data_IF_951346324640
#
_entry.id   IF_951346324640
#
_cell.length_a   1.000
_cell.length_b   1.000
_cell.length_c   1.000
_cell.angle_alpha   90.00
_cell.angle_beta   90.00
_cell.angle_gamma   90.00
#
_symmetry.space_group_name_H-M   'P 1'
#
loop_
_entity.id
_entity.type
_entity.pdbx_description
1 polymer ?
#
# COMPACT_ATOMS: atom_id res chain seq x y z
N UNK A 1 13.35 -11.59 -16.51
CA UNK A 1 12.33 -12.60 -15.44
C UNK A 1 11.74 -11.47 -14.75
N UNK A 2 10.86 -11.02 -14.96
CA UNK A 2 9.60 -9.91 -14.06
C UNK A 2 9.55 -11.01 -12.40
N UNK A 3 9.51 -10.60 -11.56
CA UNK A 3 9.55 -11.99 -10.77
C UNK A 3 8.23 -11.05 -9.50
N UNK A 4 7.71 -9.92 -9.87
CA UNK A 4 7.18 -9.30 -8.88
C UNK A 4 5.57 -9.66 -9.42
N UNK A 5 5.03 -10.01 -7.69
CA UNK A 5 3.85 -10.26 -7.68
C UNK A 5 3.09 -9.54 -7.85
N UNK A 6 1.92 -9.60 -9.17
CA UNK A 6 0.88 -8.59 -9.53
C UNK A 6 0.19 -8.14 -8.20
N UNK A 7 0.09 -6.73 -7.89
CA UNK A 7 -0.94 -6.09 -7.15
C UNK A 7 -2.27 -6.07 -7.71
N UNK A 8 -3.24 -6.96 -7.21
CA UNK A 8 -4.77 -6.37 -7.25
C UNK A 8 -5.34 -4.91 -7.25
N UNK A 9 -6.10 -4.85 -7.80
CA UNK A 9 -6.60 -3.06 -7.85
C UNK A 9 -7.46 -3.17 -6.14
N UNK A 10 -8.14 -4.61 -5.67
CA UNK A 10 -8.26 -4.22 -4.53
C UNK A 10 -7.16 -4.09 -3.16
N UNK A 11 -5.77 -4.54 -3.32
CA UNK A 11 -4.66 -4.72 -2.91
C UNK A 11 -4.16 -3.15 -2.92
N UNK A 12 -4.07 -2.59 -4.25
CA UNK A 12 -3.16 -0.97 -4.58
C UNK A 12 -4.57 -0.39 -3.45
N UNK A 13 -5.82 -0.33 -3.19
CA UNK A 13 -6.69 0.55 -2.34
C UNK A 13 -6.83 0.30 -1.15
N UNK A 14 -5.98 -0.52 -0.98
CA UNK A 14 -6.20 -1.27 0.50
C UNK A 14 -4.72 -0.43 1.06
N UNK A 15 -3.40 -0.62 0.07
CA UNK A 15 -2.05 -0.29 0.66
C UNK A 15 -2.63 1.59 0.31
N UNK A 16 -3.14 1.99 -0.50
CA UNK A 16 -3.22 3.39 -0.23
C UNK A 16 -4.20 3.99 0.79
N UNK A 17 -5.45 3.23 0.98
CA UNK A 17 -5.82 3.39 2.55
C UNK A 17 -4.90 3.71 4.13
N UNK A 18 -3.90 2.79 3.98
CA UNK A 18 -2.83 2.29 5.27
C UNK A 18 -2.23 3.46 5.05
N UNK A 19 -1.55 3.82 3.67
CA UNK A 19 -0.92 4.85 4.13
C UNK A 19 -1.32 6.05 4.57
N UNK A 20 -2.42 6.72 4.27
CA UNK A 20 -3.15 7.88 4.72
C UNK A 20 -3.47 7.56 6.18
N UNK A 21 -3.30 6.11 7.14
CA UNK A 21 -3.50 5.59 8.42
C UNK A 21 -2.68 6.28 9.34
N UNK A 22 -1.01 6.72 8.48
CA UNK A 22 -0.01 6.86 8.75
C UNK A 22 0.53 6.50 10.49
N UNK A 23 0.51 6.95 11.60
CA UNK A 23 1.13 6.25 13.00
C UNK A 23 -0.03 6.31 13.38
N UNK A 24 -1.24 5.97 13.39
CA UNK A 24 -2.27 5.76 13.70
C UNK A 24 -2.42 4.13 13.55
N UNK A 25 -2.12 3.64 12.57
CA UNK A 25 -2.55 2.11 12.01
C UNK A 25 -3.94 1.90 11.70
N UNK A 26 -3.72 0.89 10.50
CA UNK A 26 -5.06 0.69 10.13
C UNK A 26 -5.71 -0.57 10.78
N UNK A 27 -6.77 -0.48 11.22
CA UNK A 27 -7.68 -1.88 12.23
C UNK A 27 -8.03 -2.60 11.35
N UNK A 28 -7.79 -3.68 11.82
CA UNK A 28 -7.84 -5.07 11.13
C UNK A 28 -9.45 -5.77 10.79
N UNK A 29 -10.15 -5.37 11.55
CA UNK A 29 -11.74 -5.51 11.43
C UNK A 29 -12.67 -4.73 10.28
N UNK A 30 -11.38 -4.29 9.26
CA UNK A 30 -12.02 -3.65 8.23
C UNK A 30 -12.31 -4.48 7.05
N UNK A 31 -13.28 -4.01 5.66
CA UNK A 31 -13.61 -5.17 5.00
C UNK A 31 -11.97 -4.94 4.19
N UNK A 32 -11.35 -4.59 4.40
CA UNK A 32 -10.01 -4.99 3.37
C UNK A 32 -9.15 -5.64 4.72
N UNK A 33 -9.41 -6.53 5.59
CA UNK A 33 -8.59 -6.77 6.37
C UNK A 33 -8.03 -8.07 5.79
N UNK A 34 -8.60 -8.76 4.53
CA UNK A 34 -7.83 -9.45 3.83
C UNK A 34 -6.91 -9.04 2.89
N UNK A 35 -7.00 -8.17 2.43
CA UNK A 35 -6.10 -7.59 1.75
C UNK A 35 -5.06 -7.00 2.35
N UNK A 36 -5.05 -6.56 3.85
CA UNK A 36 -4.05 -6.50 4.32
C UNK A 36 -2.73 -6.79 4.97
N UNK A 37 -3.69 -8.92 4.96
CA UNK A 37 -2.84 -9.90 5.21
C UNK A 37 -2.35 -10.31 3.97
N UNK A 38 -2.83 -10.31 2.55
CA UNK A 38 -1.76 -10.16 1.63
C UNK A 38 -0.93 -9.68 1.44
N UNK A 39 -1.32 -8.34 1.64
CA UNK A 39 0.05 -6.90 1.16
C UNK A 39 1.09 -7.50 2.95
N UNK A 40 0.91 -7.93 3.70
CA UNK A 40 1.77 -8.78 5.05
C UNK A 40 2.67 -9.58 4.88
N UNK A 41 2.13 -10.37 3.84
CA UNK A 41 2.56 -11.92 3.31
C UNK A 41 3.59 -11.30 2.23
N UNK A 42 3.40 -10.13 1.55
CA UNK A 42 4.32 -9.65 0.20
C UNK A 42 5.16 -8.60 0.86
N UNK A 43 5.21 -8.59 2.34
CA UNK A 43 6.56 -7.71 2.99
C UNK A 43 5.70 -5.85 3.14
N UNK A 44 4.73 -5.42 2.21
CA UNK A 44 4.17 -4.30 2.36
C UNK A 44 3.53 -3.81 3.43
N UNK A 45 2.96 -4.66 4.12
CA UNK A 45 2.47 -3.95 5.23
C UNK A 45 3.04 -5.26 6.49
N UNK A 46 3.09 -4.44 7.99
CA UNK A 46 2.87 -5.49 8.68
C UNK A 46 1.93 -4.93 10.06
N UNK A 47 1.46 -6.39 10.67
CA UNK A 47 0.99 -5.82 11.83
C UNK A 47 1.72 -5.46 13.01
N UNK A 48 1.08 -4.80 13.62
CA UNK A 48 1.69 -4.02 14.57
C UNK A 48 1.12 -4.99 16.31
N UNK A 49 1.87 -4.57 17.49
CA UNK A 49 1.67 -5.39 18.63
C UNK A 49 0.71 -5.02 19.01
N UNK A 50 0.05 -4.02 18.67
CA UNK A 50 -1.49 -3.43 18.88
C UNK A 50 -2.89 -4.03 17.99
N UNK A 51 -2.34 -4.71 17.34
CA UNK A 51 -3.17 -5.30 16.24
C UNK A 51 -3.22 -4.24 14.65
N UNK A 52 -3.10 -3.24 14.87
CA UNK A 52 -3.18 -2.70 13.85
C UNK A 52 -2.02 -2.58 12.59
N UNK A 53 -2.33 -2.34 11.58
CA UNK A 53 -1.66 -2.54 10.45
C UNK A 53 -1.01 -1.33 10.32
N UNK A 54 0.42 -0.96 9.32
CA UNK A 54 1.18 -0.30 9.23
C UNK A 54 1.79 -0.20 7.86
N UNK A 55 2.09 0.87 6.82
CA UNK A 55 2.85 0.73 5.61
C UNK A 55 4.58 0.05 5.97
N UNK A 56 5.56 -1.10 5.65
CA UNK A 56 6.22 -1.23 5.26
C UNK A 56 7.25 0.19 4.69
N UNK A 57 8.72 0.15 4.70
CA UNK A 57 9.44 0.89 3.60
C UNK A 57 8.72 0.41 2.31
N UNK A 58 9.01 -0.68 2.22
CA UNK A 58 8.29 -1.78 0.46
C UNK A 58 7.48 -1.32 0.39
N UNK A 59 6.39 -0.88 1.60
CA UNK A 59 5.07 -0.79 0.71
C UNK A 59 4.89 0.42 0.07
N UNK A 60 5.51 1.21 0.90
CA UNK A 60 5.61 2.97 1.10
C UNK A 60 6.29 3.01 -0.60
N UNK A 61 6.91 2.51 -1.00
CA UNK A 61 7.98 2.45 -2.20
C UNK A 61 6.80 2.29 -3.73
N UNK A 62 6.15 0.62 -3.35
CA UNK A 62 5.32 0.55 -3.79
C UNK A 62 4.05 1.22 -4.26
N UNK A 63 3.48 2.32 -3.10
CA UNK A 63 2.37 2.69 -3.45
C UNK A 63 2.84 3.53 -4.05
N UNK A 64 4.08 4.18 -3.91
CA UNK A 64 5.06 5.80 -4.86
C UNK A 64 5.04 5.18 -6.20
N UNK A 65 5.29 4.06 -6.73
CA UNK A 65 5.13 3.28 -7.88
C UNK A 65 3.98 3.32 -8.50
N UNK A 66 2.89 2.54 -8.07
CA UNK A 66 1.64 1.97 -8.39
C UNK A 66 0.75 2.89 -8.09
N UNK A 67 0.51 3.58 -7.40
CA UNK A 67 -0.79 4.17 -6.70
C UNK A 67 -0.49 6.01 -6.67
N UNK A 68 0.61 6.50 -6.67
CA UNK A 68 1.58 7.85 -6.45
C UNK A 68 1.56 8.12 -8.22
N UNK A 69 1.76 7.03 -9.01
CA UNK A 69 3.15 6.71 -10.33
C UNK A 69 2.68 8.40 -10.76
N UNK A 70 4.02 8.65 -11.10
CA UNK A 70 4.33 9.81 -12.22
C UNK A 70 2.87 11.00 -12.67
N UNK A 71 2.55 11.97 -12.26
CA UNK A 71 1.35 13.09 -12.88
C UNK A 71 2.48 12.85 -14.27
N UNK A 72 1.35 12.68 -15.41
CA UNK A 72 1.44 13.43 -16.82
C UNK A 72 2.78 14.09 -16.05
N UNK A 73 3.98 14.38 -16.94
CA UNK A 73 4.52 15.38 -17.04
C UNK A 73 3.94 16.22 -17.99
N UNK A 74 3.71 17.80 -16.71
CA UNK A 74 2.89 19.01 -16.94
C UNK A 74 3.71 19.25 -18.85
N UNK A 75 2.99 19.71 -19.67
CA UNK A 75 3.51 19.91 -21.21
C UNK A 75 4.31 21.21 -20.80
N UNK A 76 5.64 21.96 -21.09
CA UNK A 76 6.41 22.66 -21.19
C UNK A 76 5.48 23.83 -21.89
N UNK A 77 5.43 24.79 -20.91
CA UNK A 77 4.47 26.31 -21.10
C UNK A 77 5.46 26.85 -22.12
N UNK A 78 4.28 27.19 -23.04
CA UNK A 78 4.82 27.95 -24.19
C UNK A 78 5.32 28.85 -23.84
#
# INVERSE_FOLDING_TARGET
>A
MWDEPYLETCCRSALHRLTLCAPVGRPPALKDGPCLARLESMGLARQRADGRYEATPAGLARHRLEILGRRHAAAPAT
#
